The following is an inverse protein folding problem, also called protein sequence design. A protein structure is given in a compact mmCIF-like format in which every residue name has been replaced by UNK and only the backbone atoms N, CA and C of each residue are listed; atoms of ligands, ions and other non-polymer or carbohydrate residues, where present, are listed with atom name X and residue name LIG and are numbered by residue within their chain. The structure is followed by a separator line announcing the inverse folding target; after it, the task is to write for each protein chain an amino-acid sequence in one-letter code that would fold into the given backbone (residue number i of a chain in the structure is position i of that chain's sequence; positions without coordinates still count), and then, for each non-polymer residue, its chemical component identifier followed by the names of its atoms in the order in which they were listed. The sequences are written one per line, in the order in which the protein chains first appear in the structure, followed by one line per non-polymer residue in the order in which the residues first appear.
data_IF_592426801895
#
_entry.id   IF_592426801895
#
_cell.length_a   1.000
_cell.length_b   1.000
_cell.length_c   1.000
_cell.angle_alpha   90.00
_cell.angle_beta   90.00
_cell.angle_gamma   90.00
#
_symmetry.space_group_name_H-M   'P 1'
#
loop_
_entity.id
_entity.type
_entity.pdbx_description
1 polymer ?
#
# COMPACT_ATOMS: atom_id res chain seq x y z
N UNK A 1 -16.05 -5.25 6.17
CA UNK A 1 -15.42 -6.30 5.31
C UNK A 1 -13.97 -5.90 5.13
N UNK A 2 -13.07 -4.78 5.96
CA UNK A 2 -11.90 -4.74 5.23
C UNK A 2 -10.85 -5.58 6.98
N UNK A 3 -11.25 -5.77 7.84
CA UNK A 3 -10.78 -6.62 9.09
C UNK A 3 -11.16 -7.82 8.42
N UNK A 4 -12.08 -8.56 7.43
CA UNK A 4 -12.07 -9.71 7.41
C UNK A 4 -11.40 -9.86 6.37
N UNK A 5 -10.99 -9.10 5.51
CA UNK A 5 -9.99 -9.21 4.52
C UNK A 5 -8.56 -9.49 4.98
N UNK A 6 -7.88 -8.52 5.76
CA UNK A 6 -7.13 -8.53 6.75
C UNK A 6 -6.91 -10.05 7.07
N UNK A 7 -7.87 -10.13 8.40
CA UNK A 7 -8.03 -11.15 9.04
C UNK A 7 -7.56 -12.83 8.57
N UNK A 8 -7.95 -12.51 7.15
CA UNK A 8 -8.28 -14.04 6.12
C UNK A 8 -6.81 -14.06 5.52
N UNK A 9 -6.09 -13.04 5.53
CA UNK A 9 -5.06 -12.74 5.28
C UNK A 9 -4.82 -12.94 3.11
N UNK A 10 -6.03 -12.16 2.53
CA UNK A 10 -6.50 -12.33 0.92
C UNK A 10 -5.58 -10.75 0.46
N UNK A 11 -4.94 -11.61 -0.13
CA UNK A 11 -4.52 -10.51 -1.51
C UNK A 11 -5.21 -9.44 -2.08
N UNK A 12 -5.17 -8.20 -1.61
CA UNK A 12 -6.52 -7.33 -2.10
C UNK A 12 -5.52 -5.57 -2.52
N UNK A 13 -5.82 -4.86 -2.99
CA UNK A 13 -5.58 -3.87 -3.22
C UNK A 13 -6.56 -2.68 -3.45
N UNK A 14 -6.77 -1.77 -2.55
CA UNK A 14 -7.83 -0.64 -2.82
C UNK A 14 -7.30 0.68 -3.20
N UNK A 15 -7.78 1.32 -4.49
CA UNK A 15 -6.53 2.38 -4.84
C UNK A 15 -7.63 3.33 -4.19
N UNK A 16 -7.28 4.31 -3.54
CA UNK A 16 -7.87 5.31 -2.43
C UNK A 16 -7.44 7.10 -2.79
N UNK A 17 -8.39 7.40 -3.63
CA UNK A 17 -8.22 9.69 -3.68
C UNK A 17 -8.62 9.42 -2.59
N UNK A 18 -7.51 9.85 -1.05
CA UNK A 18 -7.78 10.10 0.03
C UNK A 18 -8.79 11.14 0.20
N UNK A 19 -9.55 11.83 0.85
CA UNK A 19 -10.70 12.48 0.87
C UNK A 19 -10.78 13.01 2.88
N UNK A 20 -11.73 13.95 2.79
CA UNK A 20 -12.36 14.67 4.01
C UNK A 20 -13.42 13.86 4.40
N UNK A 21 -12.98 13.39 5.86
CA UNK A 21 -14.77 12.72 6.33
C UNK A 21 -15.73 14.01 6.40
N UNK A 22 -16.82 13.98 6.37
CA UNK A 22 -17.86 14.71 6.55
C UNK A 22 -18.05 14.57 7.94
N UNK A 23 -17.82 16.19 8.79
CA UNK A 23 -18.12 16.12 10.35
C UNK A 23 -19.18 17.35 10.73
N UNK A 24 -18.49 18.81 10.61
CA UNK A 24 -19.41 19.71 10.97
C UNK A 24 -20.46 19.92 9.12
N UNK A 25 -19.64 19.13 8.13
CA UNK A 25 -19.87 19.78 7.03
C UNK A 25 -19.01 18.84 6.25
N UNK A 26 -19.51 18.67 5.01
CA UNK A 26 -19.21 17.90 3.61
C UNK A 26 -18.39 18.30 3.30
N UNK A 27 -16.75 17.52 2.64
CA UNK A 27 -15.96 18.33 2.03
C UNK A 27 -15.74 16.83 0.95
N UNK A 28 -15.56 17.56 -0.62
CA UNK A 28 -15.07 16.83 -1.68
C UNK A 28 -13.51 16.57 -1.53
N UNK A 29 -12.82 17.24 -0.64
CA UNK A 29 -11.52 17.77 -1.20
C UNK A 29 -10.45 17.08 -0.32
N UNK A 30 -9.28 16.76 -0.67
CA UNK A 30 -8.18 15.63 -0.23
C UNK A 30 -7.61 16.07 1.07
N UNK A 31 -8.13 15.19 2.18
CA UNK A 31 -6.95 15.26 3.20
C UNK A 31 -6.84 13.59 3.31
N UNK A 32 -5.93 13.67 4.94
CA UNK A 32 -6.28 12.04 5.38
C UNK A 32 -6.87 11.49 5.98
N UNK A 33 -7.60 11.83 6.15
CA UNK A 33 -8.72 11.21 7.45
C UNK A 33 -9.35 10.13 7.39
N UNK A 34 -9.85 9.90 5.84
CA UNK A 34 -10.57 8.74 5.94
C UNK A 34 -9.73 7.45 5.76
N UNK A 35 -8.18 7.67 5.44
CA UNK A 35 -7.21 6.50 5.37
C UNK A 35 -7.25 6.08 6.78
N UNK A 36 -6.96 7.20 7.65
CA UNK A 36 -6.29 7.04 9.14
C UNK A 36 -7.40 7.00 9.51
N UNK A 37 -8.36 6.71 9.54
CA UNK A 37 -9.76 6.28 10.22
C UNK A 37 -9.59 4.32 10.04
N UNK A 38 -9.24 4.04 8.54
CA UNK A 38 -8.48 2.80 8.43
C UNK A 38 -7.06 2.18 9.11
N UNK A 39 -6.56 3.04 9.72
CA UNK A 39 -4.80 2.37 9.78
C UNK A 39 -5.19 0.87 10.90
N UNK A 40 -6.02 1.06 11.60
CA UNK A 40 -5.81 -0.03 12.33
C UNK A 40 -6.63 -1.54 12.23
N UNK A 41 -6.99 -1.56 10.53
CA UNK A 41 -7.80 -2.39 10.24
C UNK A 41 -7.11 -3.82 9.89
N UNK A 42 -5.96 -3.49 9.85
CA UNK A 42 -4.58 -4.16 9.19
C UNK A 42 -4.19 -4.51 7.75
N UNK A 43 -4.61 -3.74 7.01
CA UNK A 43 -3.93 -3.36 5.89
C UNK A 43 -3.10 -2.67 5.87
N UNK A 44 -1.86 -2.75 4.85
CA UNK A 44 -0.76 -2.41 4.60
C UNK A 44 -1.40 -0.97 4.09
N UNK A 45 -0.27 0.06 4.44
CA UNK A 45 -0.81 1.42 3.61
C UNK A 45 0.54 1.75 3.25
N UNK A 46 0.53 2.38 1.66
CA UNK A 46 0.78 2.77 0.77
C UNK A 46 0.82 3.97 -0.23
N UNK A 47 1.47 5.12 -0.05
CA UNK A 47 1.42 6.65 -0.03
C UNK A 47 1.93 7.27 -1.36
N UNK A 48 1.60 7.08 -2.26
CA UNK A 48 2.07 8.10 -3.86
C UNK A 48 1.78 9.25 -3.32
N UNK A 49 2.90 10.35 -3.37
CA UNK A 49 3.19 12.05 -3.60
C UNK A 49 2.98 12.25 -4.72
N UNK A 50 2.88 11.59 -5.84
CA UNK A 50 2.82 12.17 -7.35
C UNK A 50 1.88 11.71 -8.22
N UNK A 51 1.71 12.12 -9.48
CA UNK A 51 1.27 11.29 -10.37
C UNK A 51 1.95 10.39 -11.20
N UNK A 52 3.69 10.40 -11.56
CA UNK A 52 4.22 9.52 -11.75
C UNK A 52 4.39 8.47 -10.90
N UNK A 53 4.76 8.54 -9.12
CA UNK A 53 4.52 7.72 -7.89
C UNK A 53 3.04 6.52 -7.92
N UNK A 54 2.18 7.45 -8.47
CA UNK A 54 0.72 6.47 -8.44
C UNK A 54 0.69 5.56 -9.46
N UNK A 55 1.63 5.93 -10.65
CA UNK A 55 1.62 4.75 -11.61
C UNK A 55 2.90 3.58 -10.92
N UNK A 56 3.74 3.74 -10.57
CA UNK A 56 4.56 3.32 -9.90
C UNK A 56 4.51 2.38 -8.95
N UNK A 57 3.90 3.27 -7.73
CA UNK A 57 3.55 2.37 -6.01
C UNK A 57 2.55 1.70 -6.53
N UNK A 58 1.34 1.99 -7.43
CA UNK A 58 0.15 0.57 -7.50
C UNK A 58 0.92 -0.35 -7.83
N UNK A 59 1.56 -1.17 -8.82
CA UNK A 59 2.13 -1.97 -8.96
C UNK A 59 2.99 -2.13 -7.77
N UNK A 60 3.38 -2.12 -7.09
CA UNK A 60 4.37 -2.61 -5.79
C UNK A 60 3.02 -3.06 -5.12
N UNK A 61 2.35 -2.51 -4.76
CA UNK A 61 0.93 -2.88 -3.83
C UNK A 61 0.63 -4.15 -4.30
N UNK A 62 0.39 -4.26 -5.71
CA UNK A 62 -0.63 -5.80 -6.36
C UNK A 62 0.66 -6.60 -6.14
N UNK A 63 1.31 -6.51 -6.42
CA UNK A 63 2.61 -7.32 -6.19
C UNK A 63 3.25 -8.40 -5.00
N UNK A 64 3.26 -6.67 -4.07
CA UNK A 64 3.37 -7.12 -2.80
C UNK A 64 2.12 -7.84 -2.15
N UNK A 65 0.92 -7.77 -2.16
CA UNK A 65 -0.30 -7.83 -1.69
C UNK A 65 -0.25 -9.09 -2.20
N UNK A 66 -0.04 -9.75 -3.29
CA UNK A 66 0.16 -11.15 -4.07
C UNK A 66 1.37 -12.23 -2.80
N UNK A 67 2.39 -11.57 -3.22
CA UNK A 67 3.38 -11.92 -2.36
C UNK A 67 3.33 -12.14 -0.80
N UNK A 68 2.79 -10.92 -0.11
CA UNK A 68 3.08 -11.01 1.22
C UNK A 68 1.68 -11.31 1.81
N UNK A 69 0.44 -11.68 1.24
CA UNK A 69 -0.69 -12.11 1.78
C UNK A 69 -1.21 -10.85 2.49
N UNK A 70 -0.63 -9.98 2.76
CA UNK A 70 -1.49 -8.77 3.42
C UNK A 70 -2.25 -7.99 2.38
N UNK A 71 -3.34 -7.52 2.73
CA UNK A 71 -3.95 -6.53 1.99
C UNK A 71 -3.71 -4.91 1.75
N UNK A 72 -3.95 -4.28 0.96
CA UNK A 72 -3.13 -2.75 0.82
C UNK A 72 -4.09 -1.83 0.42
N UNK A 73 -3.89 -0.50 1.49
CA UNK A 73 -4.58 0.54 0.85
C UNK A 73 -3.51 1.34 0.14
N UNK A 74 -3.67 1.55 -1.32
CA UNK A 74 -2.33 2.06 -2.19
C UNK A 74 -3.61 3.74 -2.17
N UNK A 75 -2.97 5.04 -1.77
CA UNK A 75 -3.41 5.93 -1.40
C UNK A 75 -2.56 7.45 -1.90
N UNK A 76 -3.57 7.88 -2.69
CA UNK A 76 -2.97 9.24 -2.90
C UNK A 76 -4.02 10.20 -2.60
N UNK A 77 -3.41 11.60 -2.91
CA UNK A 77 -3.95 12.74 -2.34
C UNK A 77 -5.44 13.22 -3.62
N UNK A 78 -6.55 13.22 -2.48
CA UNK A 78 -7.72 13.71 -3.65
C UNK A 78 -7.69 15.17 -3.99
N UNK A 79 -7.85 15.00 -5.58
CA UNK A 79 -7.41 16.06 -6.21
C UNK A 79 -6.31 17.11 -6.54
N UNK A 80 -5.59 16.93 -5.46
CA UNK A 80 -4.19 17.11 -5.52
C UNK A 80 -3.12 16.28 -6.25
N UNK A 81 -3.73 15.61 -5.87
CA UNK A 81 -2.91 14.18 -7.33
C UNK A 81 -4.08 13.21 -8.07
N UNK A 82 -5.07 13.19 -7.79
CA UNK A 82 -6.26 12.23 -8.30
C UNK A 82 -6.52 12.97 -9.50
N UNK A 83 -6.72 14.23 -9.53
CA UNK A 83 -6.98 14.87 -10.95
C UNK A 83 -6.23 16.00 -11.27
N UNK A 84 -4.82 15.76 -10.99
CA UNK A 84 -3.56 16.10 -11.35
C UNK A 84 -3.21 15.47 -12.86
N UNK A 85 -3.00 16.40 -13.99
CA UNK A 85 -2.75 16.17 -15.39
C UNK A 85 -1.35 16.28 -14.92
N UNK A 86 -0.42 15.09 -15.25
CA UNK A 86 1.31 15.35 -15.59
C UNK A 86 1.72 14.79 -16.69
N UNK A 87 2.94 14.71 -17.44
CA UNK A 87 3.16 13.94 -18.27
C UNK A 87 4.46 13.02 -17.62
N UNK A 88 3.64 11.60 -17.49
CA UNK A 88 4.34 10.71 -16.75
C UNK A 88 4.86 9.52 -17.67
N UNK A 89 5.64 8.33 -17.50
CA UNK A 89 6.31 7.45 -17.73
C UNK A 89 5.70 5.92 -17.14
N UNK A 90 5.02 5.53 -18.32
CA UNK A 90 3.92 3.75 -17.79
C UNK A 90 4.73 2.88 -17.92
N UNK A 91 5.18 2.01 -17.38
CA UNK A 91 5.15 0.62 -17.45
C UNK A 91 4.51 0.02 -17.91
N UNK A 92 5.35 -1.03 -19.03
CA UNK A 92 4.72 -2.11 -19.69
C UNK A 92 4.01 -3.16 -19.03
N UNK A 93 2.68 -3.70 -18.87
CA UNK A 93 2.32 -5.21 -18.15
C UNK A 93 3.41 -6.29 -17.98
N UNK A 94 4.03 -6.25 -19.48
CA UNK A 94 5.36 -7.15 -19.77
C UNK A 94 6.17 -6.73 -18.59
N UNK A 95 6.59 -5.75 -17.62
CA UNK A 95 7.38 -5.76 -16.44
C UNK A 95 6.90 -6.34 -15.33
N UNK A 96 5.45 -6.38 -15.04
CA UNK A 96 4.32 -6.22 -13.73
C UNK A 96 4.47 -8.30 -13.90
N UNK A 97 3.98 -8.59 -15.00
CA UNK A 97 3.79 -10.21 -15.39
C UNK A 97 5.32 -10.96 -14.81
N UNK A 98 6.80 -10.09 -15.55
CA UNK A 98 7.54 -11.09 -14.74
C UNK A 98 8.26 -11.05 -13.19
N UNK A 99 7.29 -9.56 -12.80
CA UNK A 99 7.64 -9.84 -11.39
C UNK A 99 6.77 -10.47 -10.30
N UNK A 100 5.83 -10.74 -11.08
CA UNK A 100 4.50 -11.35 -10.48
C UNK A 100 5.12 -13.06 -10.07
N UNK A 101 4.82 -12.54 -8.35
CA UNK A 101 5.05 -14.57 -7.69
C UNK A 101 4.28 -15.51 -8.23
N UNK A 102 4.47 -16.42 -8.83
CA UNK A 102 3.31 -16.97 -9.62
C UNK A 102 3.35 -18.44 -8.56
N UNK A 103 4.13 -18.52 -7.62
CA UNK A 103 3.80 -19.61 -6.51
C UNK A 103 3.26 -19.35 -5.43
N UNK A 104 3.11 -17.90 -5.31
CA UNK A 104 1.89 -16.91 -4.04
C UNK A 104 0.64 -17.68 -5.03
N UNK A 105 1.10 -16.60 -5.97
CA UNK A 105 -0.24 -16.54 -6.76
C UNK A 105 -1.10 -18.01 -7.02
N UNK A 106 -0.12 -18.99 -7.09
CA UNK A 106 -1.23 -20.62 -7.17
C UNK A 106 -1.54 -21.21 -6.21
N UNK A 107 -0.68 -20.51 -4.55
CA UNK A 107 -1.30 -20.60 -3.19
C UNK A 107 -2.10 -19.99 -2.91
N UNK A 108 -2.64 -18.89 -3.45
CA UNK A 108 -3.83 -17.89 -3.28
C UNK A 108 -5.26 -18.56 -4.11
N UNK A 109 -5.19 -19.59 -5.83
CA UNK A 109 -5.92 -20.05 -6.13
C UNK A 109 -6.29 -21.09 -5.51
N UNK A 110 -5.64 -22.17 -5.21
CA UNK A 110 -5.37 -23.45 -4.22
C UNK A 110 -5.70 -23.23 -2.93
N UNK A 111 -5.88 -22.43 -2.31
CA UNK A 111 -6.55 -21.69 -1.40
C UNK A 111 -8.25 -21.03 -1.04
N UNK A 112 -8.28 -20.45 -2.81
CA UNK A 112 -10.05 -20.48 -2.88
C UNK A 112 -10.98 -21.56 -2.32
N UNK A 113 -12.14 -21.15 -1.85
CA UNK A 113 -13.30 -21.95 -2.23
C UNK A 113 -13.68 -22.78 -3.76
N UNK A 114 -13.44 -23.99 -3.11
CA UNK A 114 -14.01 -25.09 -4.20
C UNK A 114 -14.67 -26.10 -3.52
N UNK A 115 -16.10 -26.34 -4.24
CA UNK A 115 -16.66 -27.62 -3.67
C UNK A 115 -15.83 -29.17 -3.89
N UNK A 116 -14.52 -28.89 -5.20
CA UNK A 116 -13.77 -30.23 -5.31
C UNK A 116 -12.66 -29.94 -3.62
N UNK A 117 -12.53 -29.32 -3.35
CA UNK A 117 -11.75 -28.98 -2.27
C UNK A 117 -12.04 -27.76 -0.85
N UNK A 118 -13.33 -28.88 -0.41
CA UNK A 118 -13.77 -27.41 0.40
C UNK A 118 -12.99 -27.04 1.59
N UNK A 119 -13.21 -25.67 2.25
CA UNK A 119 -12.59 -25.29 3.57
C UNK A 119 -13.76 -24.39 4.20
N UNK A 120 -13.45 -24.68 5.40
CA UNK A 120 -14.48 -23.84 6.00
C UNK A 120 -13.70 -22.36 7.11
N UNK A 121 -13.70 -21.69 6.46
CA UNK A 121 -13.27 -19.78 6.95
C UNK A 121 -14.96 -19.12 7.34
N UNK A 122 -14.10 -18.13 8.66
CA UNK A 122 -15.08 -17.07 9.15
C UNK A 122 -15.87 -17.17 10.51
N UNK A 123 -14.85 -18.73 11.15
CA UNK A 123 -15.90 -19.42 12.18
C UNK A 123 -16.31 -18.37 13.31
N UNK A 124 -17.25 -18.79 14.55
CA UNK A 124 -17.03 -18.24 15.77
C UNK A 124 -16.20 -18.59 16.84
N UNK A 125 -15.44 -18.24 17.45
CA UNK A 125 -14.60 -18.56 18.67
C UNK A 125 -14.60 -18.11 19.78
N UNK A 126 -14.61 -19.24 20.53
CA UNK A 126 -14.69 -18.66 22.08
C UNK A 126 -13.12 -17.84 22.48
N UNK A 127 -13.12 -17.58 23.79
CA UNK A 127 -12.23 -16.65 24.36
C UNK A 127 -10.97 -17.91 24.93
N UNK A 128 -10.93 -18.94 24.18
CA UNK A 128 -9.91 -20.19 24.60
C UNK A 128 -9.07 -20.07 23.35
N UNK A 129 -9.13 -19.85 22.36
CA UNK A 129 -8.58 -19.92 21.43
C UNK A 129 -8.29 -18.60 20.18
N UNK A 130 -9.48 -17.86 20.32
CA UNK A 130 -9.29 -16.20 19.97
C UNK A 130 -8.33 -15.68 19.71
N UNK A 131 -7.51 -15.90 20.92
CA UNK A 131 -6.43 -14.51 21.07
C UNK A 131 -5.18 -15.39 20.54
N UNK A 132 -4.81 -16.52 20.31
CA UNK A 132 -3.87 -17.01 19.81
C UNK A 132 -4.18 -17.24 18.32
N UNK A 133 -4.99 -17.54 17.66
CA UNK A 133 -5.15 -17.27 16.44
C UNK A 133 -5.11 -15.43 15.39
N UNK A 134 -5.57 -14.80 16.58
CA UNK A 134 -5.81 -13.55 15.95
C UNK A 134 -3.50 -13.23 15.94
N UNK A 135 -2.96 -13.92 16.98
CA UNK A 135 -1.43 -13.83 16.70
C UNK A 135 -0.23 -14.55 15.66
N UNK A 136 -1.07 -15.61 15.28
CA UNK A 136 -0.55 -16.50 14.15
C UNK A 136 -0.83 -15.53 12.87
N UNK A 137 -0.81 -14.31 12.55
CA UNK A 137 -0.67 -13.73 11.46
C UNK A 137 0.16 -12.74 11.49
N UNK A 138 0.80 -12.46 12.41
CA UNK A 138 2.07 -11.55 12.83
C UNK A 138 2.97 -12.08 11.82
N UNK A 139 3.55 -12.88 11.46
CA UNK A 139 4.57 -13.28 10.86
C UNK A 139 4.58 -12.57 9.24
N UNK A 140 3.11 -12.44 8.94
CA UNK A 140 2.93 -12.29 7.08
C UNK A 140 3.39 -10.64 7.50
N UNK A 141 2.84 -9.87 9.11
CA UNK A 141 3.31 -8.24 9.15
C UNK A 141 4.69 -8.36 9.05
N UNK A 142 5.30 -9.01 9.77
CA UNK A 142 6.90 -8.94 10.30
C UNK A 142 7.64 -8.96 9.00
N UNK A 143 7.07 -10.07 8.02
CA UNK A 143 7.66 -9.88 6.80
C UNK A 143 7.45 -8.98 5.82
N UNK A 144 6.45 -8.13 6.08
CA UNK A 144 5.75 -7.43 4.52
C UNK A 144 6.94 -5.91 4.36
N UNK A 145 7.46 -5.41 5.12
CA UNK A 145 8.12 -4.27 5.27
C UNK A 145 9.04 -4.74 3.72
N UNK A 146 9.92 -6.01 4.26
CA UNK A 146 10.77 -6.34 2.71
C UNK A 146 10.37 -6.81 2.12
N UNK A 147 9.13 -7.80 1.67
CA UNK A 147 8.65 -8.07 0.68
C UNK A 147 8.42 -6.36 -0.24
N UNK A 148 7.91 -5.45 0.56
CA UNK A 148 7.68 -4.32 -0.26
C UNK A 148 8.97 -3.35 -0.79
N UNK A 149 10.00 -3.75 0.06
CA UNK A 149 11.44 -3.03 -0.27
C UNK A 149 11.78 -3.91 -1.07
N UNK A 150 11.80 -5.00 -1.37
CA UNK A 150 12.35 -6.22 -2.51
C UNK A 150 11.37 -5.37 -3.57
N UNK A 151 10.06 -5.06 -4.20
CA UNK A 151 9.65 -4.76 -5.04
C UNK A 151 9.67 -3.07 -5.45
N UNK A 152 10.01 -2.34 -4.53
CA UNK A 152 10.52 -1.25 -4.44
C UNK A 152 11.76 -1.14 -5.45
N UNK A 153 12.43 -1.95 -4.96
CA UNK A 153 13.92 -2.12 -5.81
C UNK A 153 14.23 -2.69 -7.16
N UNK A 154 13.26 -3.57 -7.28
CA UNK A 154 13.01 -4.21 -8.60
C UNK A 154 12.34 -2.79 -9.32
N UNK A 155 11.09 -2.36 -8.68
CA UNK A 155 10.59 -1.43 -10.12
C UNK A 155 11.73 -0.13 -9.73
N UNK A 156 12.56 0.20 -9.05
CA UNK A 156 14.01 1.13 -9.33
C UNK A 156 14.69 0.53 -10.28
N UNK A 157 14.90 -0.67 -10.89
CA UNK A 157 15.55 -0.99 -11.62
C UNK A 157 15.38 -0.64 -13.01
N UNK A 158 13.51 -0.85 -12.79
CA UNK A 158 12.90 -0.93 -14.36
C UNK A 158 13.23 0.31 -14.65
N UNK A 159 12.72 1.16 -13.74
CA UNK A 159 11.98 2.87 -14.37
C UNK A 159 13.27 4.04 -13.62
N UNK A 160 14.47 3.81 -13.08
CA UNK A 160 15.51 4.15 -12.92
C UNK A 160 15.05 4.91 -11.69
N UNK A 161 13.77 4.95 -11.24
CA UNK A 161 13.95 5.78 -10.09
C UNK A 161 13.45 5.42 -8.57
N UNK A 162 14.16 6.16 -7.48
CA UNK A 162 14.69 5.04 -6.74
C UNK A 162 13.32 5.15 -5.32
N UNK A 163 13.06 3.73 -5.05
CA UNK A 163 11.46 4.11 -4.02
C UNK A 163 12.24 2.96 -2.87
N UNK A 164 11.79 3.89 -1.85
CA UNK A 164 12.03 3.15 -0.38
C UNK A 164 11.30 2.80 0.52
N UNK A 165 10.31 2.49 1.97
CA UNK A 165 9.82 2.53 2.66
C UNK A 165 9.57 4.16 2.96
N UNK A 166 11.17 4.33 3.59
CA UNK A 166 11.29 5.92 3.93
C UNK A 166 12.18 6.24 2.69
N UNK A 167 12.22 7.61 2.22
CA UNK A 167 13.46 8.25 1.36
C UNK A 167 13.85 9.51 2.15
N UNK A 168 14.81 10.06 2.08
CA UNK A 168 15.28 11.18 2.63
C UNK A 168 15.91 12.13 1.18
N UNK A 169 15.73 12.87 1.47
CA UNK A 169 15.82 14.36 0.80
C UNK A 169 15.99 15.82 1.07
N UNK A 170 17.31 16.08 0.73
CA UNK A 170 18.14 17.52 1.25
C UNK A 170 19.30 17.42 1.52
N UNK A 171 20.00 17.96 2.23
CA UNK A 171 21.28 18.35 3.06
C UNK A 171 21.33 17.15 3.54
N UNK A 172 23.18 16.75 2.93
CA UNK A 172 23.87 15.69 4.02
C UNK A 172 24.05 15.75 5.02
N UNK A 173 23.96 17.04 6.21
CA UNK A 173 24.03 17.37 7.20
C UNK A 173 23.02 17.98 7.77
N UNK A 174 21.77 17.40 8.08
CA UNK A 174 20.32 18.59 8.20
C UNK A 174 20.43 18.74 9.56
N UNK A 175 20.37 20.02 9.97
CA UNK A 175 19.93 20.41 11.39
C UNK A 175 18.30 20.61 11.96
N UNK A 176 17.48 20.24 10.99
CA UNK A 176 15.95 20.59 10.97
C UNK A 176 15.88 19.48 9.99
N UNK A 177 14.82 18.38 10.05
CA UNK A 177 13.92 17.33 9.32
C UNK A 177 12.60 17.42 9.29
N UNK A 178 11.81 18.08 8.27
CA UNK A 178 10.44 17.83 8.15
C UNK A 178 10.29 16.27 8.02
N UNK A 179 9.29 15.30 8.32
CA UNK A 179 8.49 13.77 8.27
C UNK A 179 7.34 14.23 7.79
N UNK A 180 6.90 13.85 6.05
CA UNK A 180 5.79 13.95 5.42
C UNK A 180 5.23 12.82 4.77
N UNK A 181 4.23 13.30 4.10
CA UNK A 181 3.38 12.18 3.30
C UNK A 181 2.53 12.52 2.53
N UNK A 182 2.16 12.02 1.56
CA UNK A 182 1.14 12.70 0.63
C UNK A 182 2.02 13.96 -0.25
N UNK A 183 1.24 14.31 -1.62
CA UNK A 183 1.39 15.31 -2.55
C UNK A 183 2.54 16.71 -1.84
N UNK A 184 2.33 16.76 0.31
CA UNK A 184 3.09 18.13 0.39
C UNK A 184 4.28 17.81 0.15
N UNK A 185 5.22 16.40 -0.12
CA UNK A 185 6.26 16.02 0.05
C UNK A 185 7.01 17.10 -1.38
N UNK A 186 5.95 16.37 -2.49
CA UNK A 186 6.55 17.59 -3.85
C UNK A 186 7.01 19.05 -3.15
N UNK A 187 6.50 19.94 -2.79
CA UNK A 187 5.87 21.55 -2.44
C UNK A 187 7.57 21.30 -1.55
N UNK A 188 7.47 20.63 -0.69
CA UNK A 188 8.58 20.80 0.58
C UNK A 188 9.80 20.30 0.12
N UNK A 189 9.96 19.63 -1.48
CA UNK A 189 11.55 19.34 -2.31
C UNK A 189 12.04 20.49 -2.50
N UNK A 190 11.02 21.42 -3.26
CA UNK A 190 10.83 22.49 -3.85
C UNK A 190 11.38 23.24 -3.16
N UNK A 191 10.73 23.63 -1.54
CA UNK A 191 11.74 24.48 -0.62
C UNK A 191 12.50 24.32 -0.46
N UNK A 192 13.07 23.20 -0.12
CA UNK A 192 14.06 22.56 0.52
C UNK A 192 15.31 22.47 -0.59
N UNK A 193 15.41 22.50 -1.96
CA UNK A 193 15.95 23.56 -2.97
C UNK A 193 16.59 24.75 -3.01
N UNK A 194 15.23 25.82 -2.46
CA UNK A 194 15.00 26.61 -2.54
C UNK A 194 16.31 27.45 -1.50
N UNK A 195 16.33 26.61 -0.37
CA UNK A 195 16.47 27.05 0.94
C UNK A 195 18.42 26.73 0.69
#
# INVERSE_FOLDING_TARGET
NMYKIAGQLLPCVIHVAARSLAAQALSIFGDHQDIYAARQIGFAMLCSHSVQETMDLAGVAHLAAIKGRVPFLHFFDGFRTSHEIQKVEVMDYAHFDRLLDREALLEFRNNALNPENPKTRGTAQNDDIYFQTREVSNRFYDALPDVVNEYMQEISKITGREYKPFTYYGHKEPERVIVAMGSVTQALEEVVDYL
#
